data_IF_500849503246
#
_entry.id   IF_500849503246
#
_cell.length_a   1.000
_cell.length_b   1.000
_cell.length_c   1.000
_cell.angle_alpha   90.00
_cell.angle_beta   90.00
_cell.angle_gamma   90.00
#
_symmetry.space_group_name_H-M   'P 1'
#
loop_
_entity.id
_entity.type
_entity.pdbx_description
1 polymer ?
#
# COMPACT_ATOMS: atom_id res chain seq x y z
N UNK A 1 -1.00 -16.97 73.64
CA UNK A 1 -0.62 -17.94 73.97
C UNK A 1 0.69 -18.82 73.39
N UNK A 2 1.49 -18.30 73.69
CA UNK A 2 2.17 -19.55 74.60
C UNK A 2 3.32 -20.12 73.87
N UNK A 3 4.47 -20.51 73.62
CA UNK A 3 5.96 -20.43 74.72
C UNK A 3 6.56 -21.03 73.46
N UNK A 4 7.79 -20.80 72.96
CA UNK A 4 9.10 -21.29 74.18
C UNK A 4 9.74 -22.52 74.50
N UNK A 5 10.55 -22.92 73.81
CA UNK A 5 12.07 -23.07 75.14
C UNK A 5 12.54 -23.87 74.02
N UNK A 6 13.60 -23.12 73.96
CA UNK A 6 15.16 -22.62 74.65
C UNK A 6 16.04 -24.37 74.64
N UNK A 7 17.20 -23.96 73.99
CA UNK A 7 18.48 -24.12 74.88
C UNK A 7 19.00 -25.91 74.84
N UNK A 8 20.38 -26.26 74.49
CA UNK A 8 21.85 -25.90 75.28
C UNK A 8 23.03 -26.94 74.94
N UNK A 9 23.44 -26.10 75.14
CA UNK A 9 25.22 -26.52 75.18
C UNK A 9 25.84 -28.08 74.38
N UNK A 10 27.02 -27.82 74.23
CA UNK A 10 28.55 -27.89 75.02
C UNK A 10 29.14 -28.75 74.28
N UNK A 11 30.10 -29.19 74.50
CA UNK A 11 31.66 -28.40 74.84
C UNK A 11 32.94 -29.55 73.96
N UNK A 12 33.77 -28.92 73.65
CA UNK A 12 35.15 -29.33 74.17
C UNK A 12 36.06 -30.39 73.79
N UNK A 13 37.16 -31.13 73.26
CA UNK A 13 38.53 -30.70 73.26
C UNK A 13 38.59 -31.25 72.50
N UNK A 14 39.82 -30.78 71.94
CA UNK A 14 41.73 -30.50 72.28
C UNK A 14 42.14 -31.51 71.64
N UNK A 15 43.50 -30.99 71.34
CA UNK A 15 44.72 -31.72 71.18
C UNK A 15 45.39 -32.61 69.87
N UNK A 16 46.62 -32.24 69.14
CA UNK A 16 47.36 -32.01 69.39
C UNK A 16 48.58 -31.66 68.02
N UNK A 17 48.95 -30.96 67.32
CA UNK A 17 50.48 -30.62 67.42
C UNK A 17 51.47 -32.20 66.09
N UNK A 18 51.75 -31.17 65.03
CA UNK A 18 53.09 -31.46 64.41
C UNK A 18 52.84 -30.95 63.15
N UNK A 19 54.02 -30.45 62.92
CA UNK A 19 55.04 -29.37 62.76
C UNK A 19 55.55 -30.10 61.01
N UNK A 20 55.81 -28.78 60.52
CA UNK A 20 56.53 -29.28 59.34
C UNK A 20 56.82 -29.27 57.92
N UNK A 21 56.53 -28.44 56.56
CA UNK A 21 57.35 -28.57 55.76
C UNK A 21 57.33 -27.01 55.08
N UNK A 22 57.76 -25.83 55.23
CA UNK A 22 57.77 -24.74 54.14
C UNK A 22 58.03 -25.28 52.81
N UNK A 23 57.24 -24.96 51.90
CA UNK A 23 57.23 -24.46 50.50
C UNK A 23 56.71 -23.38 49.58
N UNK A 24 57.67 -22.28 49.33
CA UNK A 24 57.08 -21.03 48.69
C UNK A 24 56.66 -20.99 47.70
N UNK A 25 55.14 -21.15 47.56
CA UNK A 25 54.80 -20.89 46.53
C UNK A 25 54.30 -19.76 46.27
N UNK A 26 54.89 -18.92 44.98
CA UNK A 26 54.56 -17.77 44.60
C UNK A 26 52.58 -17.61 44.42
N UNK A 27 52.37 -16.81 45.27
CA UNK A 27 50.76 -16.18 45.33
C UNK A 27 50.69 -15.26 43.98
N UNK A 28 50.39 -15.55 42.96
CA UNK A 28 50.10 -14.63 41.93
C UNK A 28 48.39 -14.05 42.26
N UNK A 29 48.79 -13.08 42.48
CA UNK A 29 47.03 -12.26 42.39
C UNK A 29 46.39 -12.71 41.62
N UNK A 30 45.10 -13.35 42.21
CA UNK A 30 43.90 -13.55 41.04
C UNK A 30 43.56 -12.46 41.49
N UNK A 31 43.29 -11.14 40.75
CA UNK A 31 41.58 -10.47 40.54
C UNK A 31 40.21 -11.49 40.56
N UNK A 32 39.65 -12.20 41.10
CA UNK A 32 38.13 -12.79 40.99
C UNK A 32 37.50 -11.33 39.99
N UNK A 33 37.71 -11.71 38.60
CA UNK A 33 36.85 -11.01 37.84
C UNK A 33 35.29 -11.20 38.03
N UNK A 34 34.40 -11.00 38.85
CA UNK A 34 33.47 -11.53 38.71
C UNK A 34 32.67 -11.36 37.26
N UNK A 35 32.12 -12.42 36.55
CA UNK A 35 32.07 -12.68 35.61
C UNK A 35 30.29 -11.50 35.14
N UNK A 36 29.92 -11.45 36.41
CA UNK A 36 28.93 -10.51 36.28
C UNK A 36 29.15 -8.96 35.56
N UNK A 37 30.40 -8.46 35.55
CA UNK A 37 31.47 -7.40 35.33
C UNK A 37 31.56 -7.66 34.18
N UNK A 38 31.98 -8.48 33.78
CA UNK A 38 31.97 -8.95 32.23
C UNK A 38 30.91 -8.74 30.85
N UNK A 39 29.77 -9.01 31.79
CA UNK A 39 27.90 -9.31 31.42
C UNK A 39 28.03 -8.08 31.24
N UNK A 40 27.97 -6.97 32.27
CA UNK A 40 27.76 -5.41 32.45
C UNK A 40 28.85 -4.60 31.54
N UNK A 41 29.72 -5.00 31.26
CA UNK A 41 30.65 -4.43 30.00
C UNK A 41 30.24 -4.42 28.77
N UNK A 42 30.09 -5.96 28.57
CA UNK A 42 29.67 -6.35 27.15
C UNK A 42 28.29 -5.81 26.79
N UNK A 43 27.07 -5.68 28.12
CA UNK A 43 25.97 -4.63 27.38
C UNK A 43 25.79 -3.19 27.44
N UNK A 44 27.00 -2.63 28.17
CA UNK A 44 27.28 -1.06 27.64
C UNK A 44 28.20 -1.11 26.17
N UNK A 45 28.98 -1.56 25.81
CA UNK A 45 29.31 -2.02 24.77
C UNK A 45 28.69 -2.11 23.84
N UNK A 46 27.73 -3.27 23.63
CA UNK A 46 26.10 -3.39 22.93
C UNK A 46 25.92 -1.89 22.80
N UNK A 47 25.07 -1.71 23.74
CA UNK A 47 24.54 -0.65 23.57
C UNK A 47 25.03 0.71 23.51
N UNK A 48 26.49 1.15 23.74
CA UNK A 48 27.50 2.17 22.97
C UNK A 48 27.60 1.55 21.78
N UNK A 49 27.64 0.75 21.03
CA UNK A 49 27.77 0.66 19.34
C UNK A 49 26.62 0.47 19.00
N UNK A 50 25.58 0.44 19.18
CA UNK A 50 23.99 0.45 18.52
C UNK A 50 23.64 2.25 18.60
N UNK A 51 23.84 2.97 19.73
CA UNK A 51 23.79 3.85 19.83
C UNK A 51 24.59 4.60 18.92
N UNK A 52 25.75 4.54 18.67
CA UNK A 52 26.77 5.45 17.66
C UNK A 52 26.23 4.71 16.48
N UNK A 53 26.14 3.39 16.00
CA UNK A 53 25.36 3.50 14.97
C UNK A 53 24.29 3.92 14.21
N UNK A 54 22.95 4.13 15.06
CA UNK A 54 22.21 4.71 15.39
C UNK A 54 22.49 6.30 15.11
N UNK A 55 23.47 6.57 15.93
CA UNK A 55 23.75 8.11 15.27
C UNK A 55 24.16 8.30 14.31
N UNK A 56 25.16 7.49 13.53
CA UNK A 56 25.58 7.35 12.46
C UNK A 56 24.64 7.72 11.52
N UNK A 57 23.38 6.81 11.44
CA UNK A 57 22.76 6.70 10.87
C UNK A 57 21.56 7.68 10.65
N UNK A 58 21.34 8.22 11.96
CA UNK A 58 20.71 9.63 11.79
C UNK A 58 21.53 10.56 11.14
N UNK A 59 22.57 10.92 11.21
CA UNK A 59 24.04 11.82 10.60
C UNK A 59 23.69 11.60 8.98
N UNK A 60 23.22 10.59 8.67
CA UNK A 60 22.98 10.07 6.86
C UNK A 60 24.03 11.21 6.42
N UNK A 61 24.89 11.12 5.49
CA UNK A 61 25.66 12.36 4.80
C UNK A 61 24.11 12.59 4.04
N UNK A 62 24.17 14.02 4.38
CA UNK A 62 23.47 14.94 3.91
C UNK A 62 23.54 15.13 2.53
N UNK A 63 23.18 14.39 1.48
CA UNK A 63 23.74 14.74 -0.09
C UNK A 63 23.17 15.97 -0.40
N UNK A 64 24.02 16.70 -0.43
CA UNK A 64 23.47 17.77 -0.86
C UNK A 64 22.62 17.85 -1.89
N UNK A 65 21.22 18.19 -2.00
CA UNK A 65 20.53 18.10 -3.82
C UNK A 65 21.39 19.08 -4.70
N UNK A 66 22.13 18.46 -5.49
CA UNK A 66 21.77 18.94 -6.43
C UNK A 66 21.13 19.02 -7.78
N UNK A 67 20.29 20.37 -8.04
CA UNK A 67 19.19 19.90 -9.01
C UNK A 67 19.77 20.61 -10.58
N UNK A 68 20.89 19.82 -10.67
CA UNK A 68 21.67 19.63 -12.22
C UNK A 68 22.26 18.31 -12.21
N UNK A 69 22.33 17.05 -10.94
CA UNK A 69 22.87 16.19 -10.80
C UNK A 69 21.94 15.44 -12.31
N UNK A 70 22.89 14.70 -13.19
CA UNK A 70 22.57 13.80 -14.13
C UNK A 70 22.33 13.02 -13.42
N UNK A 71 20.52 12.86 -13.32
CA UNK A 71 20.07 11.16 -12.82
C UNK A 71 19.79 10.35 -13.73
N UNK A 72 20.25 10.38 -14.84
CA UNK A 72 19.41 9.45 -16.26
C UNK A 72 20.65 8.20 -16.03
N UNK A 73 21.50 8.03 -15.04
CA UNK A 73 22.44 6.49 -14.96
C UNK A 73 21.65 6.09 -13.79
N UNK A 74 20.14 6.57 -13.12
CA UNK A 74 19.46 6.11 -12.36
C UNK A 74 18.73 5.57 -12.33
N UNK A 75 18.66 3.93 -12.85
CA UNK A 75 17.31 3.18 -13.79
C UNK A 75 16.66 3.08 -12.38
N UNK A 76 15.29 4.02 -12.10
CA UNK A 76 14.94 3.71 -11.31
C UNK A 76 13.85 2.36 -11.43
N UNK A 77 13.85 1.46 -10.88
CA UNK A 77 13.18 0.06 -11.00
C UNK A 77 11.75 0.63 -10.30
N UNK A 78 10.42 -0.23 -11.15
CA UNK A 78 9.26 -0.38 -10.64
C UNK A 78 8.89 -1.11 -9.65
N UNK A 79 8.41 -0.30 -8.31
CA UNK A 79 7.91 -1.12 -7.51
C UNK A 79 6.84 -2.11 -7.77
N UNK A 80 6.44 -3.22 -8.80
CA UNK A 80 5.15 -4.05 -8.71
C UNK A 80 5.41 -5.51 -7.49
N UNK A 81 4.83 -5.46 -7.06
CA UNK A 81 4.16 -6.46 -6.27
C UNK A 81 2.88 -7.31 -6.48
N UNK A 82 3.73 -8.60 -7.78
CA UNK A 82 2.16 -9.05 -8.18
C UNK A 82 2.03 -10.20 -7.46
N UNK A 83 1.25 -10.52 -7.20
CA UNK A 83 0.46 -11.74 -6.10
C UNK A 83 -0.55 -12.43 -6.95
N UNK A 84 -0.34 -13.85 -6.74
CA UNK A 84 -1.26 -14.46 -7.89
C UNK A 84 -2.51 -15.13 -6.22
N UNK A 85 -3.52 -15.25 -7.16
CA UNK A 85 -4.44 -15.67 -6.25
C UNK A 85 -4.08 -17.22 -5.28
N UNK A 86 -4.48 -17.58 -3.94
CA UNK A 86 -4.02 -18.58 -3.65
C UNK A 86 -4.83 -19.94 -4.11
N UNK A 87 -4.88 -20.79 -4.60
CA UNK A 87 -5.24 -22.16 -5.08
C UNK A 87 -6.72 -22.55 -4.57
N UNK A 88 -6.78 -22.38 -3.60
CA UNK A 88 -7.67 -22.52 -2.37
C UNK A 88 -8.59 -21.67 -2.44
N UNK A 89 -8.29 -20.66 -2.74
CA UNK A 89 -9.69 -19.45 -2.72
C UNK A 89 -10.34 -19.29 -4.31
N UNK A 90 -10.25 -20.54 -4.57
CA UNK A 90 -10.62 -21.37 -5.98
C UNK A 90 -11.24 -22.39 -5.81
N UNK A 91 -11.41 -22.95 -4.99
CA UNK A 91 -12.09 -24.73 -4.32
C UNK A 91 -13.51 -24.09 -4.82
N UNK A 92 -14.39 -24.70 -5.28
CA UNK A 92 -15.38 -25.76 -5.27
C UNK A 92 -16.36 -24.05 -6.51
N UNK A 93 -15.24 -23.34 -7.55
CA UNK A 93 -15.52 -22.59 -8.39
C UNK A 93 -15.53 -23.32 -9.61
N UNK A 94 -16.78 -23.18 -10.73
CA UNK A 94 -16.62 -23.50 -11.90
C UNK A 94 -15.87 -22.81 -12.30
N UNK A 95 -14.95 -23.07 -13.17
CA UNK A 95 -14.30 -22.20 -14.50
C UNK A 95 -15.20 -22.33 -15.93
N UNK A 96 -15.89 -20.96 -16.01
CA UNK A 96 -16.80 -20.69 -17.21
C UNK A 96 -16.12 -20.88 -18.43
N UNK A 97 -14.68 -20.42 -18.73
CA UNK A 97 -14.04 -20.06 -19.20
C UNK A 97 -14.05 -18.97 -20.67
N UNK A 98 -14.23 -18.00 -19.57
CA UNK A 98 -14.13 -16.72 -19.52
C UNK A 98 -14.00 -15.90 -18.69
N UNK A 99 -12.81 -15.06 -19.06
CA UNK A 99 -12.20 -14.03 -18.07
C UNK A 99 -12.66 -12.68 -17.80
N UNK A 100 -13.39 -12.68 -16.95
CA UNK A 100 -14.01 -11.59 -16.31
C UNK A 100 -13.41 -10.00 -15.74
N UNK A 101 -13.17 -9.13 -16.29
CA UNK A 101 -12.52 -7.87 -15.27
C UNK A 101 -13.51 -7.37 -15.31
N UNK A 102 -13.69 -6.23 -13.69
CA UNK A 102 -14.31 -5.32 -13.26
C UNK A 102 -13.01 -4.53 -13.31
N UNK A 103 -12.87 -3.55 -13.89
CA UNK A 103 -12.09 -2.17 -13.53
C UNK A 103 -13.17 -1.22 -12.69
N UNK A 104 -12.42 -0.65 -11.47
CA UNK A 104 -13.00 0.45 -10.13
C UNK A 104 -12.16 1.38 -10.48
N UNK A 105 -12.10 2.67 -10.40
CA UNK A 105 -11.71 3.98 -9.94
C UNK A 105 -12.35 5.46 -10.56
N UNK A 106 -11.14 5.65 -10.85
CA UNK A 106 -11.90 7.38 -11.13
C UNK A 106 -11.66 7.64 -12.82
N UNK A 107 -11.05 8.80 -12.93
CA UNK A 107 -11.33 9.51 -14.45
C UNK A 107 -10.07 8.47 -15.23
N UNK A 108 -8.73 7.64 -15.01
CA UNK A 108 -8.50 6.74 -15.55
C UNK A 108 -8.91 5.49 -16.66
N UNK A 109 -10.35 5.22 -15.86
CA UNK A 109 -11.38 4.42 -16.67
C UNK A 109 -12.05 5.26 -17.21
N UNK A 110 -13.33 6.37 -16.73
CA UNK A 110 -14.19 6.86 -16.78
C UNK A 110 -14.66 7.88 -17.78
N UNK A 111 -13.14 8.88 -18.30
CA UNK A 111 -13.45 9.86 -19.04
C UNK A 111 -13.44 9.54 -20.43
N UNK A 112 -12.37 8.21 -20.54
CA UNK A 112 -12.45 7.83 -22.27
C UNK A 112 -13.33 6.33 -21.68
N UNK A 113 -14.57 6.00 -22.56
CA UNK A 113 -15.00 4.85 -22.73
C UNK A 113 -14.98 4.20 -24.18
N UNK A 114 -14.35 4.96 -24.85
CA UNK A 114 -14.12 4.31 -26.54
C UNK A 114 -13.09 3.50 -26.34
N UNK A 115 -12.83 2.76 -28.07
CA UNK A 115 -11.73 1.89 -28.34
C UNK A 115 -10.27 2.32 -28.13
N UNK A 116 -10.27 3.54 -27.47
CA UNK A 116 -8.86 3.88 -27.11
C UNK A 116 -9.15 4.24 -25.32
N UNK A 117 -9.72 3.91 -24.93
CA UNK A 117 -10.32 4.32 -23.21
C UNK A 117 -9.64 2.48 -22.74
N UNK A 118 -8.87 3.13 -21.55
CA UNK A 118 -8.04 1.81 -20.54
C UNK A 118 -8.91 0.72 -20.53
N UNK A 119 -9.95 0.76 -20.30
CA UNK A 119 -10.71 -0.80 -20.15
C UNK A 119 -10.96 -1.30 -21.58
N UNK A 120 -11.19 -0.73 -22.41
CA UNK A 120 -11.21 -1.08 -24.24
C UNK A 120 -10.14 -1.48 -24.56
N UNK A 121 -9.02 -0.90 -24.25
CA UNK A 121 -7.52 -1.22 -24.60
C UNK A 121 -7.38 -2.46 -23.99
N UNK A 122 -7.94 -2.92 -22.72
CA UNK A 122 -7.82 -4.20 -21.85
C UNK A 122 -8.21 -5.02 -22.33
N UNK A 123 -9.75 -5.04 -22.45
CA UNK A 123 -10.61 -6.09 -23.35
C UNK A 123 -9.64 -6.27 -24.46
N UNK A 124 -9.37 -6.02 -25.82
CA UNK A 124 -8.65 -5.59 -26.82
C UNK A 124 -7.30 -6.45 -26.95
N UNK A 125 -6.91 -6.64 -25.38
CA UNK A 125 -5.24 -7.14 -25.30
C UNK A 125 -5.52 -7.99 -24.44
N UNK A 126 -6.55 -8.81 -23.93
CA UNK A 126 -6.83 -9.69 -23.27
C UNK A 126 -7.56 -10.69 -23.66
N UNK A 127 -8.39 -10.18 -24.57
CA UNK A 127 -10.08 -11.14 -25.13
C UNK A 127 -10.87 -10.79 -23.99
N UNK A 128 -10.49 -10.64 -22.88
CA UNK A 128 -11.64 -10.56 -21.61
C UNK A 128 -13.03 -9.75 -22.15
N UNK A 129 -14.31 -10.28 -21.04
CA UNK A 129 -15.18 -9.70 -20.73
C UNK A 129 -14.72 -8.27 -20.01
N UNK A 130 -14.96 -6.88 -20.38
CA UNK A 130 -14.37 -6.14 -19.19
C UNK A 130 -15.52 -5.28 -18.61
N UNK A 131 -15.66 -5.30 -17.84
CA UNK A 131 -16.79 -3.90 -17.48
C UNK A 131 -16.37 -2.81 -16.59
N UNK A 132 -16.63 -1.86 -16.80
CA UNK A 132 -15.94 -0.54 -16.36
C UNK A 132 -16.77 0.39 -15.23
N UNK A 133 -16.23 -0.01 -14.30
CA UNK A 133 -17.21 0.64 -13.11
C UNK A 133 -17.06 1.94 -12.52
N UNK A 134 -16.12 2.83 -13.01
CA UNK A 134 -15.53 3.71 -12.68
C UNK A 134 -16.65 4.83 -12.66
N UNK A 135 -15.99 5.89 -12.14
CA UNK A 135 -17.03 7.44 -11.65
C UNK A 135 -15.89 8.22 -11.59
N UNK A 136 -16.30 9.39 -12.68
CA UNK A 136 -15.49 10.73 -13.02
C UNK A 136 -15.15 11.54 -11.96
N UNK A 137 -14.48 12.17 -11.40
CA UNK A 137 -13.86 12.68 -10.83
C UNK A 137 -13.96 12.67 -8.86
N UNK A 138 -14.29 11.32 -8.72
CA UNK A 138 -14.20 10.76 -7.63
C UNK A 138 -12.85 10.80 -7.26
N UNK A 139 -12.62 10.11 -5.87
CA UNK A 139 -11.46 10.02 -5.16
C UNK A 139 -11.50 8.55 -4.32
N UNK A 140 -10.38 8.05 -3.95
CA UNK A 140 -10.45 6.47 -3.00
C UNK A 140 -11.22 7.12 -2.24
N UNK A 141 -10.69 7.96 -1.71
CA UNK A 141 -11.10 8.53 0.05
C UNK A 141 -11.99 8.96 0.08
N UNK A 142 -13.43 8.99 0.87
CA UNK A 142 -14.51 9.78 0.73
C UNK A 142 -13.73 10.99 1.29
N UNK A 143 -14.73 12.77 1.24
CA UNK A 143 -14.26 13.36 1.97
C UNK A 143 -14.62 13.81 3.48
N UNK A 144 -16.04 13.30 3.70
CA UNK A 144 -16.94 12.91 5.23
C UNK A 144 -16.29 11.19 5.54
N UNK A 145 -16.73 11.01 7.06
CA UNK A 145 -16.46 10.07 7.24
C UNK A 145 -17.92 9.43 7.88
N UNK A 146 -18.91 10.10 7.08
CA UNK A 146 -20.54 9.59 7.10
C UNK A 146 -21.01 9.93 5.57
N UNK A 147 -21.26 9.18 4.92
CA UNK A 147 -22.70 9.92 3.59
C UNK A 147 -22.66 11.34 3.78
N UNK A 148 -22.69 12.12 3.08
CA UNK A 148 -23.35 13.81 3.07
C UNK A 148 -24.15 14.18 1.58
N UNK A 149 -25.01 14.75 1.91
CA UNK A 149 -25.97 14.70 0.42
C UNK A 149 -25.26 16.06 0.03
N UNK A 150 -24.92 16.88 0.64
CA UNK A 150 -23.94 18.03 0.46
C UNK A 150 -22.82 18.08 -0.42
N UNK A 151 -22.09 16.51 -0.58
CA UNK A 151 -21.09 15.83 -1.67
C UNK A 151 -21.37 14.15 -1.92
N UNK A 152 -21.93 14.55 -2.56
CA UNK A 152 -22.41 13.12 -3.53
C UNK A 152 -21.50 12.48 -4.31
N UNK A 153 -20.46 12.44 -4.57
CA UNK A 153 -19.44 12.08 -4.96
C UNK A 153 -18.72 10.91 -4.20
N UNK A 154 -19.08 11.17 -2.66
CA UNK A 154 -18.49 9.88 -1.18
C UNK A 154 -19.27 8.68 -2.04
N UNK A 155 -20.29 8.79 -2.44
CA UNK A 155 -21.28 7.94 -2.42
C UNK A 155 -20.64 6.71 -3.39
N UNK A 156 -19.81 7.12 -4.71
CA UNK A 156 -19.10 7.21 -5.83
C UNK A 156 -17.64 6.24 -5.10
N UNK A 157 -16.74 6.91 -4.05
CA UNK A 157 -15.14 6.29 -3.61
C UNK A 157 -15.38 5.21 -3.30
N UNK A 158 -14.16 4.71 -3.69
CA UNK A 158 -13.99 3.26 -3.67
C UNK A 158 -14.50 2.31 -2.71
N UNK A 159 -14.59 2.91 -1.23
CA UNK A 159 -14.84 2.22 0.41
C UNK A 159 -16.27 1.91 -0.11
N UNK A 160 -17.25 3.15 -0.86
CA UNK A 160 -18.69 2.76 -0.74
C UNK A 160 -18.76 2.06 -2.02
N UNK A 161 -18.03 1.66 -3.38
CA UNK A 161 -18.62 1.13 -4.04
C UNK A 161 -18.49 0.03 -3.66
N UNK A 162 -17.02 -0.68 -3.35
CA UNK A 162 -16.71 -2.06 -2.87
C UNK A 162 -17.84 -2.64 -1.87
N UNK A 163 -18.13 -1.24 -1.07
CA UNK A 163 -19.07 -2.16 0.21
C UNK A 163 -20.68 -1.96 -0.48
N UNK A 164 -20.80 -1.54 -1.38
CA UNK A 164 -22.08 -1.42 -2.14
C UNK A 164 -21.80 -2.87 -3.15
N UNK A 165 -21.24 -3.48 -3.79
CA UNK A 165 -20.62 -4.42 -4.59
C UNK A 165 -20.94 -6.12 -3.09
N UNK A 166 -20.13 -5.75 -2.19
CA UNK A 166 -20.03 -6.92 -1.19
C UNK A 166 -21.28 -6.91 -0.50
N UNK A 167 -22.19 -6.01 -0.25
CA UNK A 167 -23.37 -6.28 0.43
C UNK A 167 -24.92 -6.70 -0.53
N UNK A 168 -24.13 -6.34 -1.81
CA UNK A 168 -25.52 -6.04 -2.89
C UNK A 168 -26.10 -5.09 -2.86
N UNK A 169 -25.77 -3.83 -2.18
CA UNK A 169 -27.29 -2.75 -1.65
C UNK A 169 -26.35 -1.52 -2.37
N UNK A 170 -26.57 -1.36 -3.10
CA UNK A 170 -27.03 -0.11 -3.99
C UNK A 170 -27.87 1.12 -4.17
N UNK A 171 -28.24 1.05 -2.61
CA UNK A 171 -29.60 2.05 -2.53
C UNK A 171 -28.95 3.66 -2.56
N UNK A 172 -27.76 3.56 -1.71
CA UNK A 172 -27.30 5.11 -1.52
C UNK A 172 -26.70 5.64 -2.85
N UNK A 173 -25.96 4.51 -3.44
CA UNK A 173 -25.33 4.75 -4.80
C UNK A 173 -26.62 5.57 -5.76
N UNK A 174 -27.59 4.44 -6.36
CA UNK A 174 -28.84 5.20 -6.53
C UNK A 174 -29.03 6.45 -6.24
N UNK A 175 -29.34 6.58 -5.11
CA UNK A 175 -30.08 8.10 -4.46
C UNK A 175 -28.82 8.64 -4.89
N UNK A 176 -27.25 8.83 -4.38
CA UNK A 176 -26.69 9.89 -4.94
C UNK A 176 -26.44 10.46 -6.62
N UNK A 177 -27.00 9.02 -7.10
CA UNK A 177 -26.53 9.26 -8.83
C UNK A 177 -27.52 10.21 -9.45
N UNK A 178 -28.84 9.86 -8.95
CA UNK A 178 -30.15 11.32 -8.85
C UNK A 178 -29.87 12.54 -8.88
N UNK A 179 -29.11 12.97 -8.71
CA UNK A 179 -28.25 14.22 -8.19
C UNK A 179 -26.86 14.85 -9.00
N UNK A 180 -26.60 13.84 -9.53
CA UNK A 180 -25.53 13.61 -10.40
C UNK A 180 -25.98 14.41 -12.08
N UNK A 181 -25.26 15.68 -12.35
CA UNK A 181 -25.78 15.85 -13.58
C UNK A 181 -24.68 14.71 -14.42
N UNK A 182 -23.92 14.20 -14.31
CA UNK A 182 -23.23 13.44 -15.42
C UNK A 182 -24.39 11.79 -15.48
N UNK A 183 -24.97 11.61 -16.93
CA UNK A 183 -25.39 9.84 -17.36
C UNK A 183 -24.78 9.07 -16.90
N UNK A 184 -23.77 9.42 -17.11
CA UNK A 184 -22.70 8.04 -16.60
C UNK A 184 -22.82 7.58 -15.14
N UNK A 185 -23.51 8.23 -14.05
CA UNK A 185 -23.20 7.70 -12.67
C UNK A 185 -24.43 6.43 -12.82
N UNK A 186 -25.78 7.09 -12.71
CA UNK A 186 -26.85 6.33 -12.99
C UNK A 186 -26.51 5.24 -14.13
N UNK A 187 -26.00 5.24 -14.93
CA UNK A 187 -25.85 3.96 -15.79
C UNK A 187 -24.53 2.94 -15.65
N UNK A 188 -23.58 3.47 -14.94
CA UNK A 188 -22.43 2.49 -14.16
C UNK A 188 -22.80 2.03 -12.75
N UNK A 189 -23.89 2.69 -11.85
CA UNK A 189 -24.71 2.35 -10.83
C UNK A 189 -25.79 0.69 -11.13
N UNK A 190 -26.49 1.30 -11.87
CA UNK A 190 -26.98 0.46 -12.76
C UNK A 190 -26.32 -1.05 -13.59
N UNK A 191 -25.50 -1.11 -14.19
CA UNK A 191 -24.72 -1.88 -14.47
C UNK A 191 -23.99 -3.00 -13.46
N UNK A 192 -23.31 -1.76 -12.21
CA UNK A 192 -22.60 -2.70 -11.42
C UNK A 192 -23.68 -3.36 -10.19
N UNK A 193 -24.85 -2.43 -10.07
CA UNK A 193 -25.93 -3.63 -9.48
C UNK A 193 -26.41 -5.11 -10.04
N UNK A 194 -26.66 -4.94 -11.34
CA UNK A 194 -26.83 -6.44 -12.27
C UNK A 194 -25.88 -7.02 -12.47
N UNK A 195 -24.53 -6.77 -12.01
CA UNK A 195 -23.37 -7.67 -12.24
C UNK A 195 -22.87 -8.88 -11.44
N UNK A 196 -23.42 -10.00 -12.00
CA UNK A 196 -22.73 -11.59 -11.14
C UNK A 196 -21.58 -11.29 -10.92
N UNK A 197 -21.52 -10.99 -9.18
CA UNK A 197 -20.22 -10.90 -8.71
C UNK A 197 -19.26 -12.02 -9.12
N UNK A 198 -20.02 -13.23 -9.04
CA UNK A 198 -19.69 -14.60 -8.95
C UNK A 198 -19.04 -14.91 -10.23
N UNK A 199 -19.03 -14.08 -11.31
CA UNK A 199 -18.44 -14.51 -12.61
C UNK A 199 -16.95 -13.93 -12.58
N UNK A 200 -16.91 -12.45 -11.98
CA UNK A 200 -15.54 -11.66 -11.86
C UNK A 200 -14.09 -12.70 -11.87
N UNK A 201 -13.31 -12.51 -12.44
CA UNK A 201 -12.30 -13.31 -12.00
C UNK A 201 -10.86 -12.25 -11.67
N UNK A 202 -11.12 -11.15 -12.16
CA UNK A 202 -10.46 -9.61 -11.66
C UNK A 202 -10.85 -8.48 -11.44
N UNK A 203 -10.46 -7.81 -10.59
CA UNK A 203 -10.82 -6.16 -9.88
C UNK A 203 -9.82 -6.24 -10.35
N UNK A 204 -9.77 -4.89 -11.37
CA UNK A 204 -8.92 -3.70 -11.58
C UNK A 204 -8.84 -2.57 -10.86
N UNK A 205 -8.08 -2.15 -9.62
CA UNK A 205 -8.69 -0.85 -9.03
C UNK A 205 -7.61 0.56 -9.58
N UNK A 206 -7.77 1.38 -9.61
CA UNK A 206 -7.04 2.44 -10.44
C UNK A 206 -7.83 4.15 -10.23
N UNK A 207 -6.52 4.90 -9.23
CA UNK A 207 -7.07 5.91 -9.15
C UNK A 207 -6.20 7.00 -9.46
N UNK A 208 -6.37 7.99 -10.39
CA UNK A 208 -4.86 9.16 -10.31
C UNK A 208 -4.94 9.69 -9.21
N UNK A 209 -3.96 10.82 -9.34
CA UNK A 209 -3.25 11.57 -8.54
C UNK A 209 -4.53 12.34 -8.02
N UNK A 210 -5.71 12.17 -8.01
CA UNK A 210 -6.82 13.14 -7.60
C UNK A 210 -7.10 13.15 -5.76
N UNK A 211 -6.54 12.12 -5.06
CA UNK A 211 -6.42 12.24 -3.61
C UNK A 211 -5.52 13.23 -3.01
N UNK A 212 -3.88 13.00 -3.78
CA UNK A 212 -3.47 14.15 -3.59
C UNK A 212 -3.77 15.52 -4.21
N UNK A 213 -4.42 15.82 -5.19
CA UNK A 213 -4.69 17.05 -5.58
C UNK A 213 -5.64 17.77 -4.97
N UNK A 214 -6.55 16.87 -4.17
CA UNK A 214 -7.96 17.06 -3.09
C UNK A 214 -7.49 17.03 -1.96
N UNK A 215 -6.25 17.18 -1.44
CA UNK A 215 -5.45 16.91 0.03
C UNK A 215 -6.35 15.70 0.83
N UNK A 216 -6.77 15.19 0.29
CA UNK A 216 -6.96 13.45 1.22
C UNK A 216 -5.85 13.15 1.86
N UNK A 217 -6.09 13.46 3.65
CA UNK A 217 -5.35 12.58 3.97
C UNK A 217 -4.39 11.32 3.54
N UNK A 218 -3.60 11.03 3.35
CA UNK A 218 -3.34 9.60 2.81
C UNK A 218 -2.74 8.89 3.44
N UNK A 219 -2.79 8.53 4.97
CA UNK A 219 -2.66 7.78 6.04
C UNK A 219 -3.17 8.13 7.10
N UNK A 220 -3.65 7.49 8.04
CA UNK A 220 -3.67 7.30 9.60
C UNK A 220 -3.39 5.85 10.51
N UNK A 221 -1.68 5.77 10.94
CA UNK A 221 -1.97 4.72 11.87
C UNK A 221 -2.64 4.35 12.90
N UNK A 222 -3.31 5.61 13.59
CA UNK A 222 -4.17 5.28 14.90
C UNK A 222 -5.76 5.07 13.73
N UNK A 223 -6.23 4.49 13.09
CA UNK A 223 -7.11 4.42 12.01
C UNK A 223 -7.08 3.63 10.45
N UNK A 224 -5.91 2.56 10.60
CA UNK A 224 -5.89 2.11 8.95
C UNK A 224 -7.02 1.67 8.18
N UNK A 225 -8.12 1.70 8.49
CA UNK A 225 -9.24 1.15 7.67
C UNK A 225 -10.09 3.08 7.85
N UNK A 226 -9.71 4.18 8.01
CA UNK A 226 -10.37 5.26 7.95
C UNK A 226 -10.39 5.17 6.49
N UNK A 227 -12.29 5.31 5.69
CA UNK A 227 -12.43 5.82 4.45
C UNK A 227 -12.30 7.48 4.29
N UNK A 228 -11.96 8.36 5.39
CA UNK A 228 -11.53 9.38 4.63
C UNK A 228 -10.09 9.86 4.53
N UNK A 229 -8.93 8.51 4.71
CA UNK A 229 -7.86 8.62 4.02
C UNK A 229 -7.58 7.75 2.93
N UNK A 230 -7.01 8.28 2.06
CA UNK A 230 -6.22 7.21 0.93
C UNK A 230 -5.85 5.90 1.11
N UNK A 231 -5.42 5.62 1.56
CA UNK A 231 -4.42 3.91 2.46
C UNK A 231 -5.86 2.89 3.28
N UNK A 232 -6.72 4.14 4.11
CA UNK A 232 -7.61 2.98 4.53
C UNK A 232 -8.96 3.01 4.04
N UNK A 233 -9.05 4.12 2.87
CA UNK A 233 -10.64 3.85 2.03
C UNK A 233 -10.39 2.65 0.89
N UNK A 234 -8.63 2.40 0.47
CA UNK A 234 -8.11 1.14 -0.20
C UNK A 234 -8.12 -0.37 0.71
N UNK A 235 -7.35 0.04 2.02
CA UNK A 235 -7.44 -1.41 2.84
C UNK A 235 -9.19 -1.80 2.72
N UNK A 236 -10.41 -0.88 3.59
CA UNK A 236 -11.73 -0.92 3.50
C UNK A 236 -12.07 -1.76 2.82
N UNK A 237 -11.98 -0.74 1.06
CA UNK A 237 -12.49 -1.70 0.01
C UNK A 237 -12.00 -3.19 0.11
N UNK A 238 -10.91 -3.16 -0.11
CA UNK A 238 -10.48 -4.49 -0.34
C UNK A 238 -10.79 -5.36 0.66
N UNK A 239 -10.98 -5.06 1.68
CA UNK A 239 -11.13 -6.30 2.78
C UNK A 239 -12.82 -6.63 2.78
N UNK A 240 -13.46 -5.69 2.20
CA UNK A 240 -14.85 -6.00 1.86
C UNK A 240 -15.39 -6.84 0.36
N UNK A 241 -14.56 -6.69 -0.57
CA UNK A 241 -14.34 -7.62 -1.41
C UNK A 241 -14.07 -8.88 -1.64
N UNK A 242 -12.59 -8.94 -0.48
CA UNK A 242 -12.26 -10.05 -0.28
C UNK A 242 -12.92 -11.26 1.06
N UNK A 243 -13.80 -9.98 1.69
CA UNK A 243 -14.41 -10.89 2.53
C UNK A 243 -16.14 -11.76 1.32
N UNK A 244 -16.51 -10.76 0.66
CA UNK A 244 -17.95 -11.18 0.11
C UNK A 244 -17.41 -12.06 -1.15
N UNK A 245 -15.84 -12.14 -1.84
CA UNK A 245 -15.68 -12.93 -2.78
C UNK A 245 -14.12 -13.23 -2.66
N UNK A 246 -13.87 -13.83 -1.97
CA UNK A 246 -12.47 -14.38 -1.70
C UNK A 246 -11.64 -15.23 -3.04
N UNK A 247 -13.00 -15.25 -4.17
CA UNK A 247 -12.27 -15.92 -5.59
C UNK A 247 -11.82 -14.70 -6.16
N UNK A 248 -11.90 -13.54 -6.29
CA UNK A 248 -11.27 -12.16 -7.09
C UNK A 248 -10.16 -11.78 -6.67
N UNK A 249 -9.25 -12.12 -7.66
CA UNK A 249 -7.99 -11.51 -7.63
C UNK A 249 -8.07 -10.03 -7.88
N UNK A 250 -7.59 -9.47 -6.83
CA UNK A 250 -7.66 -7.71 -7.14
C UNK A 250 -6.08 -7.21 -7.26
N UNK A 251 -6.15 -6.43 -7.94
CA UNK A 251 -5.25 -5.79 -9.16
C UNK A 251 -4.89 -4.07 -8.36
N UNK A 252 -4.38 -3.79 -7.59
CA UNK A 252 -3.88 -2.40 -7.37
C UNK A 252 -3.05 -1.56 -8.34
N UNK A 253 -3.65 -0.82 -9.80
CA UNK A 253 -2.54 0.00 -10.40
C UNK A 253 -2.45 1.18 -9.53
N UNK A 254 -1.12 1.70 -9.34
CA UNK A 254 -0.97 2.90 -8.88
C UNK A 254 -1.31 4.12 -9.93
N UNK A 255 -1.64 5.06 -9.11
CA UNK A 255 -1.36 6.58 -9.71
C UNK A 255 0.09 6.63 -10.34
N UNK A 256 0.09 7.70 -11.22
CA UNK A 256 0.91 7.93 -12.43
C UNK A 256 1.77 9.66 -11.93
N UNK A 257 2.71 10.06 -12.50
CA UNK A 257 2.83 11.55 -12.08
C UNK A 257 1.68 12.26 -12.28
N UNK A 258 1.82 13.21 -11.64
CA UNK A 258 0.95 14.18 -12.48
C UNK A 258 1.20 15.61 -11.46
N UNK A 259 0.72 16.83 -11.97
CA UNK A 259 0.95 18.14 -11.64
C UNK A 259 0.02 18.73 -10.54
N UNK A 260 0.33 19.78 -9.23
CA UNK A 260 -0.58 20.61 -8.75
C UNK A 260 -0.69 21.77 -9.44
N UNK A 261 -1.95 22.60 -9.51
CA UNK A 261 -1.82 23.82 -10.09
C UNK A 261 -2.17 24.71 -8.56
N UNK A 262 -1.17 25.55 -8.83
CA UNK A 262 -1.12 26.37 -8.03
C UNK A 262 -2.01 27.30 -7.74
N UNK A 263 -2.24 28.47 -6.91
CA UNK A 263 -3.35 29.21 -6.81
C UNK A 263 -3.36 30.71 -7.87
N UNK A 264 -1.62 30.31 -8.42
CA UNK A 264 -1.92 31.86 -9.79
C UNK A 264 -1.59 30.64 -10.73
N UNK A 265 -2.23 29.71 -10.63
CA UNK A 265 -2.39 28.82 -12.23
C UNK A 265 -1.41 27.91 -12.51
N UNK A 266 -0.08 27.93 -12.07
CA UNK A 266 1.52 27.01 -12.61
C UNK A 266 1.15 25.76 -11.94
N UNK A 267 1.90 25.25 -12.78
CA UNK A 267 1.65 23.82 -12.87
C UNK A 267 3.53 23.40 -11.81
N UNK A 268 2.72 22.56 -11.17
CA UNK A 268 3.85 22.49 -9.82
C UNK A 268 4.25 21.04 -9.87
N UNK A 269 5.23 20.15 -9.71
CA UNK A 269 5.46 18.86 -9.95
C UNK A 269 4.79 18.40 -8.69
N UNK A 270 3.74 17.26 -8.76
CA UNK A 270 3.63 17.26 -7.74
C UNK A 270 4.36 15.98 -6.50
N UNK A 271 5.58 15.49 -7.29
CA UNK A 271 6.39 14.68 -6.71
C UNK A 271 7.24 15.97 -5.64
N UNK A 272 7.38 16.82 -5.83
CA UNK A 272 8.16 17.96 -4.79
C UNK A 272 7.33 18.58 -3.89
N UNK A 273 6.08 18.74 -4.34
CA UNK A 273 5.40 19.62 -3.59
C UNK A 273 4.29 18.92 -2.36
N UNK A 274 4.19 18.97 -1.06
CA UNK A 274 3.42 18.71 -0.42
C UNK A 274 2.50 19.17 -0.41
N UNK A 275 1.06 19.33 -0.03
CA UNK A 275 0.11 19.61 -0.05
C UNK A 275 -0.48 19.61 1.10
N UNK A 276 0.14 19.06 2.38
CA UNK A 276 -0.28 18.97 3.66
C UNK A 276 -0.36 17.82 4.09
N UNK A 277 -0.43 16.29 3.11
CA UNK A 277 -0.34 15.13 3.43
C UNK A 277 0.96 13.93 3.01
N UNK A 278 1.95 14.91 2.80
CA UNK A 278 3.18 14.41 1.87
C UNK A 278 3.08 14.92 0.85
N UNK A 279 4.46 14.33 -0.34
CA UNK A 279 4.12 14.21 -2.06
C UNK A 279 3.72 13.28 -2.90
N UNK A 280 3.57 13.35 -4.27
CA UNK A 280 2.67 12.23 -4.88
C UNK A 280 3.42 11.32 -4.55
N UNK A 281 4.87 11.03 -4.53
CA UNK A 281 5.73 9.09 -4.09
C UNK A 281 5.44 9.00 -2.83
N UNK A 282 4.56 9.76 -1.90
CA UNK A 282 4.30 9.57 -0.63
C UNK A 282 3.30 8.37 -0.70
N UNK A 283 2.32 9.27 -1.20
CA UNK A 283 1.04 8.60 -1.50
C UNK A 283 1.32 6.84 -2.05
N UNK A 284 2.15 7.31 -3.12
CA UNK A 284 2.79 5.73 -3.87
C UNK A 284 3.13 4.69 -2.73
N UNK A 285 4.44 5.45 -1.91
CA UNK A 285 4.63 4.21 -1.52
C UNK A 285 3.58 3.73 -0.14
N UNK A 286 3.10 4.57 0.26
CA UNK A 286 1.36 4.25 0.85
C UNK A 286 0.45 3.03 0.67
N UNK A 287 0.19 3.26 -1.00
CA UNK A 287 -0.81 2.67 -1.88
C UNK A 287 0.24 1.43 -1.63
N UNK A 288 1.54 0.95 -2.10
CA UNK A 288 2.05 -0.40 -2.10
C UNK A 288 1.80 -0.67 -0.55
N UNK A 289 1.87 -0.39 0.06
CA UNK A 289 2.14 -0.63 1.68
C UNK A 289 0.48 -1.34 2.04
N UNK A 290 -0.33 -0.18 1.28
CA UNK A 290 -1.92 -0.90 1.50
C UNK A 290 -2.19 -2.15 0.82
N UNK A 291 -2.10 -2.08 -0.41
CA UNK A 291 -2.27 -3.62 -1.18
C UNK A 291 -1.26 -4.56 -0.52
N UNK A 292 0.07 -4.48 -0.13
CA UNK A 292 1.09 -5.29 0.32
C UNK A 292 0.26 -6.11 2.34
N UNK A 293 -0.26 -5.14 2.68
CA UNK A 293 -1.24 -5.50 3.81
C UNK A 293 -2.45 -6.00 3.72
N UNK A 294 -2.97 -6.16 2.80
CA UNK A 294 -4.10 -6.56 2.13
C UNK A 294 -4.07 -7.94 1.35
N UNK A 295 -2.94 -7.73 0.79
CA UNK A 295 -2.05 -9.52 0.41
C UNK A 295 -2.51 -9.47 -0.90
N UNK A 296 -3.09 -8.04 -2.23
CA UNK A 296 -3.15 -8.09 -3.08
C UNK A 296 -2.55 -7.88 -4.48
N UNK A 297 -1.81 -7.74 -5.16
CA UNK A 297 -1.17 -7.07 -6.51
C UNK A 297 -1.20 -5.95 -6.73
N UNK A 298 0.04 -5.26 -6.63
CA UNK A 298 0.28 -4.05 -6.90
C UNK A 298 1.03 -3.34 -8.53
N UNK A 299 0.52 -2.96 -9.03
CA UNK A 299 1.51 -1.97 -10.19
C UNK A 299 1.99 -1.25 -10.78
N UNK A 300 3.13 -0.90 -10.04
CA UNK A 300 3.78 0.95 -10.19
C UNK A 300 3.64 1.60 -11.42
N UNK A 301 2.88 2.16 -11.78
CA UNK A 301 2.55 2.64 -12.85
C UNK A 301 3.30 4.40 -12.33
N UNK A 302 4.12 4.77 -11.24
CA UNK A 302 4.55 6.05 -11.37
C UNK A 302 6.28 5.99 -11.67
N UNK A 303 6.45 4.92 -11.59
CA UNK A 303 7.89 4.40 -11.60
C UNK A 303 7.72 3.71 -13.19
N UNK A 304 6.86 2.83 -13.12
CA UNK A 304 6.85 1.90 -14.19
C UNK A 304 6.07 1.94 -15.74
N UNK A 305 5.68 3.47 -15.83
CA UNK A 305 4.90 3.84 -16.79
C UNK A 305 5.08 5.33 -17.09
N UNK A 306 4.34 5.88 -16.38
CA UNK A 306 4.23 7.65 -16.62
C UNK A 306 4.76 8.44 -15.57
N UNK A 307 5.96 9.23 -16.00
CA UNK A 307 6.96 9.47 -14.86
C UNK A 307 7.11 11.25 -15.08
N UNK A 308 7.96 12.13 -14.60
CA UNK A 308 7.91 13.18 -14.68
C UNK A 308 9.21 13.39 -16.00
N UNK A 309 9.69 12.42 -16.66
CA UNK A 309 10.62 12.49 -18.32
C UNK A 309 9.49 12.23 -19.12
N UNK A 310 8.76 11.60 -19.11
CA UNK A 310 7.53 10.92 -20.35
C UNK A 310 6.00 11.70 -20.29
N UNK A 311 5.86 12.12 -19.42
CA UNK A 311 4.73 12.40 -19.07
C UNK A 311 3.72 13.01 -20.27
N UNK A 312 4.80 14.68 -20.91
CA UNK A 312 4.29 15.18 -22.03
C UNK A 312 3.39 14.30 -23.22
N UNK A 313 4.23 13.03 -23.45
CA UNK A 313 3.90 12.17 -24.33
C UNK A 313 2.27 11.53 -24.34
N UNK A 314 1.97 10.90 -23.10
CA UNK A 314 1.32 10.30 -22.60
C UNK A 314 -0.52 10.86 -21.92
N UNK A 315 -0.21 12.44 -21.48
CA UNK A 315 -1.57 13.06 -20.74
C UNK A 315 -1.80 14.54 -21.49
N UNK A 316 -2.77 14.45 -21.59
CA UNK A 316 -3.43 15.66 -22.09
C UNK A 316 -3.78 16.71 -21.48
N UNK A 317 -3.16 16.98 -19.97
CA UNK A 317 -3.05 17.77 -19.11
C UNK A 317 -2.37 17.90 -17.96
N UNK A 318 -2.40 17.95 -16.43
CA UNK A 318 -1.74 18.08 -15.65
C UNK A 318 -2.36 16.77 -14.90
N UNK A 319 -2.82 16.06 -15.21
CA UNK A 319 -3.37 14.25 -14.23
C UNK A 319 -4.14 13.30 -15.46
N UNK A 320 -4.86 13.78 -16.78
CA UNK A 320 -5.71 13.16 -17.56
C UNK A 320 -4.66 12.12 -18.38
N UNK A 321 -5.34 11.32 -18.87
CA UNK A 321 -4.05 10.89 -19.82
C UNK A 321 -4.80 10.49 -21.48
N UNK A 322 -3.84 10.70 -22.71
CA UNK A 322 -4.36 11.09 -23.61
C UNK A 322 -4.07 8.86 -23.83
N UNK A 323 -4.78 8.90 -25.45
CA UNK A 323 -4.75 7.47 -26.17
C UNK A 323 -3.84 6.89 -25.91
N UNK A 324 -2.41 7.12 -26.25
CA UNK A 324 -1.06 7.05 -25.87
C UNK A 324 -1.10 6.22 -24.41
N UNK A 325 -1.09 7.24 -23.55
CA UNK A 325 -1.16 6.84 -21.91
C UNK A 325 -2.64 6.32 -21.36
N UNK A 326 -3.26 6.04 -22.29
CA UNK A 326 -4.52 4.73 -21.83
C UNK A 326 -3.76 3.38 -22.27
N UNK A 327 -2.91 3.12 -23.68
CA UNK A 327 -2.58 1.99 -24.36
C UNK A 327 -1.59 1.56 -23.22
N UNK A 328 -0.70 2.55 -23.14
CA UNK A 328 0.85 2.35 -22.12
C UNK A 328 0.34 1.47 -21.03
N UNK A 329 -0.78 2.08 -20.64
CA UNK A 329 -1.21 1.55 -18.91
C UNK A 329 -2.22 0.43 -19.24
N UNK A 330 -2.55 -0.02 -20.19
CA UNK A 330 -3.60 -1.29 -20.70
C UNK A 330 -2.06 -2.28 -21.49
N UNK A 331 -0.57 -2.15 -21.85
CA UNK A 331 0.43 -2.98 -21.65
C UNK A 331 0.86 -3.55 -20.67
N UNK A 332 0.62 -2.41 -19.49
CA UNK A 332 1.87 -2.75 -18.29
C UNK A 332 0.60 -3.76 -17.73
N UNK A 333 -0.71 -3.47 -17.49
CA UNK A 333 -1.39 -4.44 -17.08
C UNK A 333 -1.40 -5.60 -17.50
N UNK A 334 -1.61 -5.74 -19.03
CA UNK A 334 -1.39 -6.97 -19.73
C UNK A 334 0.18 -7.93 -19.50
N UNK A 335 1.53 -6.81 -19.57
CA UNK A 335 2.17 -7.57 -19.36
C UNK A 335 2.33 -8.28 -18.11
N UNK A 336 2.19 -7.84 -16.86
CA UNK A 336 1.99 -7.85 -15.39
C UNK A 336 1.15 -9.14 -14.82
N UNK A 337 -0.04 -8.60 -15.54
CA UNK A 337 -1.11 -9.80 -15.14
C UNK A 337 -1.61 -10.96 -15.68
N UNK A 338 -1.41 -11.49 -17.40
CA UNK A 338 -1.54 -12.00 -18.57
C UNK A 338 -0.48 -12.14 -19.35
N UNK A 339 0.73 -12.15 -18.65
CA UNK A 339 2.32 -12.55 -19.54
C UNK A 339 1.70 -13.34 -20.87
N UNK A 340 1.30 -14.41 -20.35
CA UNK A 340 1.19 -15.35 -21.94
C UNK A 340 0.13 -14.51 -23.10
N UNK A 341 -0.64 -13.73 -22.79
CA UNK A 341 -1.30 -12.84 -23.78
C UNK A 341 -0.51 -11.46 -24.28
N UNK A 342 0.64 -11.38 -23.70
CA UNK A 342 1.61 -10.13 -23.88
C UNK A 342 2.36 -10.84 -25.05
N UNK A 343 2.69 -12.03 -24.57
CA UNK A 343 3.67 -12.87 -25.27
C UNK A 343 3.21 -12.92 -27.15
N UNK A 344 2.13 -13.10 -27.10
CA UNK A 344 1.19 -13.26 -28.52
C UNK A 344 0.79 -12.35 -29.28
N UNK A 345 1.01 -10.60 -29.30
CA UNK A 345 1.10 -9.45 -29.44
C UNK A 345 1.83 -9.01 -29.73
N UNK A 346 3.33 -9.57 -29.08
CA UNK A 346 4.52 -9.25 -30.10
C UNK A 346 5.01 -9.93 -31.03
N UNK A 347 4.80 -10.65 -31.37
CA UNK A 347 4.59 -11.79 -32.67
C UNK A 347 3.89 -11.07 -33.52
#
# INVERSE_FOLDING_TARGET
>A
MSQNHETDHQTIDTETVDAETVDTEKQGRHFPINIHFIFLAAIVLIIGFSAYRLYRWNQGEQVEYDPNADTSEFDVEAMDNIIPLAPDKLEGREDDGVTTILCLGDDPFSLNQGESGLAEQIAAKTGATVYNGAFTGTTAAAQYASYNDGYILDAFSFSYVAQSLASGNFDLMKTAATYSYDEAFPKTTAMLETLDMNSVDVICVMYDGSDYINKRPCDDPNAPYSIVTYTGALRAGIDAIQEAYPHIRIVVMSHTFCHHINEEGNFENGDRVDLGHGTLSHYLRKELDAASDCGVSFIDNFYGSINEDNYLDYMTDYIHFNDAGHALLADRFVQCIFPESAAETSE
#
